data_IF_027965084085
#
_entry.id   IF_027965084085
#
_cell.length_a   1.000
_cell.length_b   1.000
_cell.length_c   1.000
_cell.angle_alpha   90.00
_cell.angle_beta   90.00
_cell.angle_gamma   90.00
#
_symmetry.space_group_name_H-M   'P 1'
#
loop_
_entity.id
_entity.type
_entity.pdbx_description
1 polymer ?
#
# COMPACT_ATOMS: atom_id res chain seq x y z
N UNK A 1 -7.23 -41.70 -33.31
CA UNK A 1 -9.14 -41.62 -32.56
C UNK A 1 -8.22 -41.81 -30.87
N UNK A 2 -7.95 -40.82 -30.00
CA UNK A 2 -7.57 -41.09 -28.20
C UNK A 2 -8.88 -41.38 -27.90
N UNK A 3 -9.08 -42.19 -26.97
CA UNK A 3 -10.59 -42.17 -26.48
C UNK A 3 -10.39 -41.45 -25.11
N UNK A 4 -11.84 -40.95 -24.68
CA UNK A 4 -11.95 -39.90 -23.93
C UNK A 4 -12.08 -40.76 -22.40
N UNK A 5 -11.49 -40.34 -21.75
CA UNK A 5 -11.33 -41.02 -20.56
C UNK A 5 -12.04 -39.95 -19.46
N UNK A 6 -13.29 -40.31 -19.31
CA UNK A 6 -13.86 -39.66 -18.33
C UNK A 6 -13.57 -39.42 -17.52
N UNK A 7 -12.78 -39.55 -15.63
CA UNK A 7 -12.41 -39.29 -14.80
C UNK A 7 -13.53 -39.09 -14.00
N UNK A 8 -14.60 -40.19 -13.77
CA UNK A 8 -15.68 -39.56 -12.72
C UNK A 8 -15.56 -39.77 -10.83
N UNK A 9 -15.62 -37.82 -11.01
CA UNK A 9 -15.50 -37.93 -9.59
C UNK A 9 -16.22 -38.91 -8.51
N UNK A 10 -16.25 -39.66 -7.85
CA UNK A 10 -17.22 -40.45 -7.06
C UNK A 10 -16.89 -39.30 -6.06
N UNK A 11 -18.61 -38.22 -5.60
CA UNK A 11 -18.98 -38.07 -4.95
C UNK A 11 -19.23 -38.36 -3.21
N UNK A 12 -18.84 -39.67 -3.04
CA UNK A 12 -18.28 -40.37 -1.84
C UNK A 12 -17.00 -39.35 -0.55
N UNK A 13 -15.79 -38.77 -1.85
CA UNK A 13 -15.09 -38.38 -0.81
C UNK A 13 -15.51 -36.84 -0.66
N UNK A 14 -16.67 -36.03 -1.22
CA UNK A 14 -16.90 -35.12 -0.70
C UNK A 14 -17.96 -34.89 0.59
N UNK A 15 -18.59 -35.68 1.15
CA UNK A 15 -19.02 -36.03 2.31
C UNK A 15 -17.77 -36.59 3.43
N UNK A 16 -17.04 -37.08 2.99
CA UNK A 16 -15.81 -37.37 4.08
C UNK A 16 -15.18 -36.12 4.73
N UNK A 17 -14.98 -35.13 3.79
CA UNK A 17 -14.73 -33.74 4.22
C UNK A 17 -15.48 -32.79 4.93
N UNK A 18 -16.70 -33.02 5.29
CA UNK A 18 -17.84 -32.56 5.52
C UNK A 18 -18.24 -33.15 7.20
N UNK A 19 -17.80 -34.18 7.43
CA UNK A 19 -17.44 -34.80 8.83
C UNK A 19 -16.38 -34.68 9.55
N UNK A 20 -15.51 -34.12 8.97
CA UNK A 20 -13.86 -33.75 9.88
C UNK A 20 -13.91 -32.51 10.18
N UNK A 21 -15.15 -31.45 9.86
CA UNK A 21 -15.02 -30.34 10.32
C UNK A 21 -15.87 -30.08 11.72
N UNK A 22 -16.68 -31.35 12.74
CA UNK A 22 -17.49 -31.64 13.59
C UNK A 22 -16.38 -31.76 14.96
N UNK A 23 -15.83 -31.92 15.14
CA UNK A 23 -15.12 -32.27 16.55
C UNK A 23 -13.98 -31.29 16.96
N UNK A 24 -14.31 -30.35 17.74
CA UNK A 24 -14.15 -30.09 18.98
C UNK A 24 -14.85 -28.79 19.83
N UNK A 25 -15.56 -29.12 20.63
CA UNK A 25 -16.22 -28.32 21.51
C UNK A 25 -15.00 -28.49 22.93
N UNK A 26 -13.86 -28.00 22.95
CA UNK A 26 -13.10 -27.96 24.06
C UNK A 26 -13.46 -26.86 24.88
N UNK A 27 -14.37 -27.57 25.93
CA UNK A 27 -14.32 -26.41 27.36
C UNK A 27 -13.34 -26.23 27.91
N UNK A 28 -12.96 -24.25 27.56
CA UNK A 28 -12.27 -23.54 28.14
C UNK A 28 -12.94 -23.29 29.57
N UNK A 29 -11.85 -23.57 30.54
CA UNK A 29 -11.98 -23.41 32.09
C UNK A 29 -11.64 -22.19 32.10
N UNK A 30 -12.58 -21.87 33.17
CA UNK A 30 -13.44 -20.19 33.58
C UNK A 30 -11.84 -19.45 34.40
N UNK A 31 -11.64 -18.66 34.00
CA UNK A 31 -10.50 -17.54 34.74
C UNK A 31 -10.47 -17.30 35.80
N UNK A 32 -9.73 -17.46 36.80
CA UNK A 32 -9.37 -17.32 38.09
C UNK A 32 -9.57 -16.01 38.46
N UNK A 33 -9.59 -16.06 39.68
CA UNK A 33 -10.41 -14.18 40.34
C UNK A 33 -9.08 -13.43 39.98
N UNK A 34 -9.55 -11.92 39.70
CA UNK A 34 -8.20 -10.88 39.13
C UNK A 34 -7.79 -10.87 40.75
N UNK A 35 -6.34 -10.39 40.69
CA UNK A 35 -5.45 -9.95 41.98
C UNK A 35 -5.59 -8.32 42.19
N UNK A 36 -5.33 -7.56 42.87
CA UNK A 36 -5.86 -6.21 42.84
C UNK A 36 -4.60 -5.89 42.34
N UNK A 37 -4.94 -4.51 41.92
CA UNK A 37 -3.23 -3.60 40.95
C UNK A 37 -2.60 -3.11 42.26
N UNK A 38 -1.42 -3.67 42.20
CA UNK A 38 -0.09 -3.07 42.81
C UNK A 38 -0.06 -1.71 42.85
N UNK A 39 0.04 -0.76 43.33
CA UNK A 39 0.15 0.66 43.78
C UNK A 39 1.44 1.04 43.51
N UNK A 40 1.67 1.72 42.40
CA UNK A 40 3.30 2.10 42.09
C UNK A 40 3.98 3.59 43.07
N UNK A 41 4.80 2.48 43.96
CA UNK A 41 5.80 3.30 44.68
C UNK A 41 6.51 4.36 44.14
N UNK A 42 6.14 5.47 44.39
CA UNK A 42 6.47 7.08 44.00
C UNK A 42 7.82 6.94 43.99
N UNK A 43 8.89 6.40 43.82
CA UNK A 43 10.45 7.25 44.48
C UNK A 43 10.56 8.24 43.82
N UNK A 44 11.27 9.35 44.22
CA UNK A 44 11.64 10.35 44.29
C UNK A 44 13.37 10.30 43.19
N UNK A 45 13.51 10.88 42.62
CA UNK A 45 14.57 10.81 41.68
C UNK A 45 16.05 11.18 42.73
N UNK A 46 17.33 10.73 42.45
CA UNK A 46 17.77 11.52 43.81
C UNK A 46 18.16 13.04 42.25
N UNK A 47 18.77 14.18 43.12
CA UNK A 47 19.57 15.31 42.49
C UNK A 47 20.62 14.61 42.01
N UNK A 48 20.64 15.16 40.24
CA UNK A 48 20.99 15.34 39.81
C UNK A 48 22.25 16.46 39.55
N UNK A 49 23.77 15.89 39.80
CA UNK A 49 24.65 16.65 39.75
C UNK A 49 25.28 17.01 38.52
N UNK A 50 25.07 18.28 38.30
CA UNK A 50 25.69 18.94 36.91
C UNK A 50 27.11 18.69 37.08
N UNK A 51 28.05 17.99 37.02
CA UNK A 51 29.21 18.26 35.95
C UNK A 51 28.96 19.10 34.79
N UNK A 52 29.44 20.21 34.46
CA UNK A 52 30.32 20.87 33.64
C UNK A 52 31.36 20.37 33.12
N UNK A 53 31.35 19.06 32.24
CA UNK A 53 32.93 18.83 31.52
C UNK A 53 32.48 19.37 30.44
N UNK A 54 33.31 20.43 29.86
CA UNK A 54 33.60 21.72 28.65
C UNK A 54 34.71 20.91 27.84
N UNK A 55 34.29 19.85 27.33
CA UNK A 55 35.20 19.50 26.11
C UNK A 55 34.91 20.06 24.58
N UNK A 56 35.64 20.03 24.23
CA UNK A 56 35.51 21.25 23.23
C UNK A 56 35.65 20.61 21.64
N UNK A 57 34.36 19.90 21.46
CA UNK A 57 34.51 18.74 20.71
C UNK A 57 34.05 19.85 19.13
N UNK A 58 34.99 19.89 17.94
CA UNK A 58 34.85 19.84 16.65
C UNK A 58 33.45 19.52 16.45
N UNK A 59 32.58 20.34 16.12
CA UNK A 59 31.28 19.92 15.45
C UNK A 59 31.60 18.73 14.81
N UNK A 60 30.42 17.46 15.41
CA UNK A 60 30.38 16.16 14.03
C UNK A 60 30.15 16.45 12.70
N UNK A 61 31.11 16.26 11.76
CA UNK A 61 30.94 16.43 10.65
C UNK A 61 29.61 15.45 9.93
N UNK A 62 28.59 16.44 9.80
CA UNK A 62 26.97 15.83 9.52
C UNK A 62 27.38 15.33 8.31
N UNK A 63 27.23 13.91 7.89
CA UNK A 63 27.12 13.46 6.11
C UNK A 63 26.05 14.01 5.94
N UNK A 64 26.85 14.82 4.70
CA UNK A 64 25.63 15.63 3.58
C UNK A 64 24.71 14.56 3.06
N UNK A 65 23.93 13.41 3.18
CA UNK A 65 22.64 13.11 2.64
C UNK A 65 22.82 13.51 1.62
N UNK A 66 23.40 13.42 0.42
CA UNK A 66 22.71 13.89 -0.92
C UNK A 66 21.19 13.40 -1.32
N UNK A 67 19.87 13.96 -1.08
CA UNK A 67 19.41 13.86 -1.11
C UNK A 67 18.52 13.94 -3.12
N UNK A 68 18.82 12.74 -3.26
CA UNK A 68 18.29 12.71 -4.87
C UNK A 68 17.07 13.69 -5.15
N UNK A 69 17.00 15.30 -5.41
CA UNK A 69 16.07 15.81 -5.60
C UNK A 69 15.63 15.75 -7.13
N UNK A 70 14.56 14.99 -7.31
CA UNK A 70 13.65 14.91 -8.43
C UNK A 70 13.29 16.05 -9.32
N UNK A 71 13.95 16.88 -10.25
CA UNK A 71 13.46 17.79 -10.58
C UNK A 71 12.69 17.74 -12.06
N UNK A 72 11.48 18.34 -11.82
CA UNK A 72 10.21 18.45 -12.67
C UNK A 72 10.60 19.49 -13.37
N UNK A 73 9.83 19.32 -14.92
CA UNK A 73 9.83 20.37 -15.99
C UNK A 73 8.02 19.89 -16.67
N UNK A 74 7.55 20.97 -15.95
CA UNK A 74 6.07 20.94 -16.36
C UNK A 74 5.55 21.79 -17.53
N UNK A 75 4.68 21.56 -18.99
CA UNK A 75 4.51 22.60 -19.75
C UNK A 75 3.28 22.76 -19.92
N UNK A 76 2.60 23.82 -20.13
CA UNK A 76 0.95 23.84 -20.39
C UNK A 76 1.01 25.25 -21.39
N UNK A 77 -0.27 25.49 -21.65
CA UNK A 77 -0.53 26.52 -23.12
C UNK A 77 -0.30 27.76 -21.97
N UNK A 78 -0.65 28.31 -20.30
CA UNK A 78 -0.53 29.05 -19.66
C UNK A 78 0.56 29.59 -18.86
N UNK A 79 1.23 28.24 -18.94
CA UNK A 79 2.30 27.57 -17.73
C UNK A 79 3.67 27.02 -18.39
N UNK A 80 4.74 27.55 -18.24
CA UNK A 80 5.76 26.39 -17.91
C UNK A 80 6.58 26.94 -16.73
N UNK A 81 7.51 25.86 -16.16
CA UNK A 81 8.86 26.13 -15.20
C UNK A 81 9.52 24.51 -15.02
N UNK A 82 10.05 24.84 -14.15
CA UNK A 82 10.79 23.63 -13.56
C UNK A 82 10.57 23.74 -12.18
N UNK A 83 10.45 22.92 -11.24
CA UNK A 83 10.12 22.56 -9.91
C UNK A 83 10.88 21.17 -9.41
N UNK A 84 11.23 21.08 -8.28
CA UNK A 84 11.59 20.15 -7.28
C UNK A 84 10.13 19.47 -6.80
N UNK A 85 9.44 20.18 -7.03
CA UNK A 85 7.98 19.58 -6.39
C UNK A 85 7.29 19.10 -7.08
N UNK A 86 6.48 17.75 -7.04
CA UNK A 86 5.85 17.45 -7.86
C UNK A 86 4.66 17.61 -7.88
N UNK A 87 3.80 18.17 -6.47
CA UNK A 87 2.30 18.89 -6.50
C UNK A 87 2.59 20.14 -7.27
N UNK A 88 2.92 20.64 -7.02
CA UNK A 88 3.16 21.76 -7.51
C UNK A 88 3.32 21.43 -9.56
N UNK A 89 4.16 20.70 -9.91
CA UNK A 89 4.11 20.54 -11.46
C UNK A 89 2.94 19.95 -11.78
N UNK A 90 2.17 18.84 -10.98
CA UNK A 90 1.36 18.34 -11.07
C UNK A 90 -0.04 19.30 -10.99
N UNK A 91 -0.19 20.16 -10.04
CA UNK A 91 -1.26 21.17 -10.04
C UNK A 91 -0.98 22.19 -11.28
N UNK A 92 -0.04 22.09 -11.73
CA UNK A 92 0.01 23.19 -13.05
C UNK A 92 -0.37 22.59 -14.26
N UNK A 93 -0.52 21.05 -14.26
CA UNK A 93 -0.92 20.67 -15.58
C UNK A 93 -2.42 19.67 -14.98
N UNK A 94 -2.55 19.46 -13.85
CA UNK A 94 -4.04 19.42 -14.25
C UNK A 94 -5.03 19.79 -14.79
N UNK A 95 -5.53 18.84 -15.43
CA UNK A 95 -7.28 18.98 -15.87
C UNK A 95 -6.80 19.65 -17.33
N UNK A 96 -5.97 20.72 -17.89
CA UNK A 96 -5.47 21.36 -18.83
C UNK A 96 -4.89 20.41 -20.28
N UNK A 97 -5.83 20.54 -21.34
CA UNK A 97 -5.48 19.85 -22.62
C UNK A 97 -4.02 20.60 -22.97
N UNK A 98 -3.29 18.89 -23.09
CA UNK A 98 -2.40 19.33 -24.06
C UNK A 98 -0.71 19.69 -22.77
N UNK A 99 -1.51 19.68 -21.74
CA UNK A 99 -0.46 20.05 -20.54
C UNK A 99 0.32 18.55 -20.41
N UNK A 100 1.75 18.44 -20.15
CA UNK A 100 2.33 17.63 -19.72
C UNK A 100 3.43 17.88 -18.61
N UNK A 101 3.53 17.14 -17.86
CA UNK A 101 4.99 16.97 -16.55
C UNK A 101 5.74 15.77 -17.16
N UNK A 102 7.66 16.15 -17.13
CA UNK A 102 8.47 15.36 -17.29
C UNK A 102 9.60 15.51 -16.56
N UNK A 103 10.27 14.36 -15.80
CA UNK A 103 11.09 14.14 -14.77
C UNK A 103 12.31 14.52 -15.20
N UNK A 104 13.44 15.63 -15.37
CA UNK A 104 14.61 15.74 -15.68
C UNK A 104 15.35 15.10 -15.34
N UNK A 105 15.23 14.47 -14.08
CA UNK A 105 16.45 14.02 -13.54
C UNK A 105 16.45 11.91 -14.47
N UNK A 106 17.65 11.87 -14.48
CA UNK A 106 18.39 10.26 -15.17
C UNK A 106 18.02 9.73 -13.93
N UNK A 107 17.20 9.02 -14.26
CA UNK A 107 17.18 7.62 -13.67
C UNK A 107 17.94 6.91 -13.36
N UNK A 108 18.93 6.45 -12.41
CA UNK A 108 20.05 6.04 -11.82
C UNK A 108 19.79 4.70 -12.71
N UNK A 109 21.27 4.21 -13.58
CA UNK A 109 20.83 2.47 -13.91
C UNK A 109 19.86 1.92 -13.29
N UNK A 110 18.96 1.43 -13.90
CA UNK A 110 18.11 0.52 -13.25
C UNK A 110 18.50 -0.48 -12.61
N UNK A 111 18.50 -0.89 -11.57
CA UNK A 111 18.89 -2.16 -11.08
C UNK A 111 18.34 -3.52 -11.79
N UNK A 112 18.60 -4.31 -12.04
CA UNK A 112 18.33 -5.64 -12.92
C UNK A 112 17.49 -6.07 -11.89
N UNK A 113 15.91 -6.19 -12.35
CA UNK A 113 15.15 -6.52 -11.99
C UNK A 113 14.90 -8.16 -10.80
N UNK A 114 14.49 -8.12 -9.93
CA UNK A 114 14.37 -9.37 -8.91
C UNK A 114 13.68 -10.30 -9.87
N UNK A 115 14.06 -11.48 -10.43
CA UNK A 115 13.57 -12.41 -10.80
C UNK A 115 11.88 -12.70 -9.77
N UNK A 116 10.90 -12.59 -10.74
CA UNK A 116 9.59 -13.11 -9.60
C UNK A 116 8.57 -14.36 -9.56
N UNK A 117 8.62 -14.97 -8.35
CA UNK A 117 8.28 -16.50 -8.58
C UNK A 117 6.57 -16.57 -8.49
N UNK A 118 6.21 -15.77 -7.90
CA UNK A 118 4.46 -15.96 -7.80
C UNK A 118 3.93 -14.43 -7.70
N UNK A 119 2.46 -14.06 -8.36
CA UNK A 119 2.10 -12.80 -8.59
C UNK A 119 0.60 -13.01 -7.70
N UNK A 120 0.52 -12.06 -7.15
CA UNK A 120 -0.82 -11.30 -6.10
C UNK A 120 -1.68 -11.16 -7.06
N UNK A 121 -2.44 -11.13 -7.42
CA UNK A 121 -3.84 -10.37 -8.09
C UNK A 121 -4.52 -10.41 -6.64
N UNK A 122 -4.92 -9.08 -6.09
CA UNK A 122 -5.33 -8.06 -5.36
C UNK A 122 -7.29 -8.21 -6.21
N UNK A 123 -6.99 -6.92 -7.19
CA UNK A 123 -7.80 -6.60 -7.98
C UNK A 123 -7.49 -7.08 -9.60
N UNK A 124 -8.59 -7.51 -9.98
CA UNK A 124 -8.71 -7.99 -11.34
C UNK A 124 -10.08 -9.30 -11.73
N UNK A 125 -9.50 -9.75 -12.91
CA UNK A 125 -10.69 -10.63 -13.26
C UNK A 125 -10.91 -11.75 -12.78
N UNK A 126 -10.11 -12.22 -11.95
CA UNK A 126 -9.65 -13.02 -10.38
C UNK A 126 -9.02 -13.00 -9.67
N UNK A 127 -8.85 -12.80 -8.36
CA UNK A 127 -8.54 -12.70 -7.12
C UNK A 127 -7.70 -13.96 -6.76
N UNK A 128 -6.31 -13.45 -6.48
CA UNK A 128 -5.81 -15.04 -6.06
C UNK A 128 -4.12 -14.78 -6.40
N UNK A 129 -3.59 -15.69 -5.91
CA UNK A 129 -2.13 -16.70 -6.07
C UNK A 129 -1.64 -17.17 -6.94
N UNK A 130 -0.91 -16.87 -8.22
CA UNK A 130 -1.09 -17.20 -9.35
C UNK A 130 0.59 -17.71 -9.15
N UNK A 131 1.32 -19.16 -9.93
CA UNK A 131 2.78 -19.46 -9.77
C UNK A 131 3.53 -18.25 -11.20
N UNK A 132 2.68 -18.52 -12.22
CA UNK A 132 3.20 -18.12 -13.82
C UNK A 132 2.54 -17.00 -14.01
N UNK A 133 3.56 -15.88 -14.88
CA UNK A 133 2.75 -14.48 -15.59
C UNK A 133 1.79 -15.06 -16.77
N UNK A 134 1.83 -16.28 -16.85
CA UNK A 134 0.98 -16.48 -18.16
C UNK A 134 0.01 -17.06 -17.73
N UNK A 135 -0.59 -17.40 -16.51
CA UNK A 135 -1.73 -17.13 -15.85
C UNK A 135 -2.29 -15.75 -15.22
N UNK A 136 -1.46 -15.09 -14.87
CA UNK A 136 -1.32 -13.58 -13.78
C UNK A 136 -2.35 -13.03 -15.31
N UNK A 137 -1.34 -13.24 -16.49
CA UNK A 137 -1.63 -12.20 -17.67
C UNK A 137 -2.95 -11.63 -18.15
N UNK A 138 -3.72 -13.25 -18.47
CA UNK A 138 -5.49 -12.95 -18.85
C UNK A 138 -6.39 -12.34 -17.76
N UNK A 139 -5.61 -12.11 -16.55
CA UNK A 139 -6.69 -11.65 -15.57
C UNK A 139 -6.11 -10.50 -15.05
N UNK A 140 -5.61 -9.73 -15.49
CA UNK A 140 -4.80 -8.41 -15.07
C UNK A 140 -4.96 -7.18 -16.66
N UNK A 141 -4.57 -8.13 -17.61
CA UNK A 141 -4.43 -7.22 -19.20
C UNK A 141 -6.06 -7.16 -19.68
N UNK A 142 -6.04 -5.93 -20.21
CA UNK A 142 -7.04 -5.30 -20.73
C UNK A 142 -8.19 -4.98 -19.63
N UNK A 143 -7.98 -5.17 -18.25
CA UNK A 143 -9.17 -4.94 -17.09
C UNK A 143 -8.62 -3.78 -16.61
N UNK A 144 -9.82 -2.88 -16.43
CA UNK A 144 -9.86 -1.38 -15.78
C UNK A 144 -9.26 -2.24 -14.13
N UNK A 145 -8.63 -0.90 -13.74
CA UNK A 145 -8.12 -1.12 -12.40
C UNK A 145 -7.83 -1.98 -11.62
N UNK A 146 -6.72 -2.65 -11.88
CA UNK A 146 -6.72 -4.05 -11.41
C UNK A 146 -5.47 -3.44 -11.07
N UNK A 147 -5.25 -4.27 -9.67
CA UNK A 147 -3.85 -3.96 -8.80
C UNK A 147 -3.46 -5.20 -8.78
N UNK A 148 -2.05 -5.73 -9.01
CA UNK A 148 -1.42 -6.63 -8.67
C UNK A 148 -0.26 -6.49 -8.70
N UNK A 149 0.45 -7.33 -7.57
CA UNK A 149 2.43 -7.61 -7.39
C UNK A 149 2.56 -9.00 -7.33
N UNK A 150 4.32 -9.25 -8.31
CA UNK A 150 4.73 -10.15 -8.14
C UNK A 150 5.84 -9.96 -6.87
N UNK A 151 6.04 -10.96 -6.42
CA UNK A 151 6.98 -11.79 -5.40
C UNK A 151 8.08 -12.01 -5.48
N UNK A 152 8.87 -12.74 -4.67
CA UNK A 152 10.12 -13.15 -4.73
C UNK A 152 9.94 -14.50 -4.39
N UNK A 153 8.67 -15.14 -3.42
CA UNK A 153 8.63 -16.22 -3.20
C UNK A 153 7.54 -16.52 -3.15
N UNK A 154 6.69 -17.84 -2.84
CA UNK A 154 5.47 -18.17 -3.08
C UNK A 154 5.04 -17.97 -1.70
N UNK A 155 5.86 -18.40 -0.34
CA UNK A 155 4.86 -17.73 1.12
C UNK A 155 4.63 -16.53 1.16
N UNK A 156 5.44 -15.77 0.43
CA UNK A 156 5.30 -14.28 1.04
C UNK A 156 3.81 -13.86 0.14
N UNK A 157 3.67 -14.20 -1.05
CA UNK A 157 2.32 -14.19 -2.07
C UNK A 157 1.06 -14.61 -1.40
N UNK A 158 1.38 -15.63 -1.01
CA UNK A 158 0.18 -16.27 0.20
C UNK A 158 -0.34 -15.13 1.33
N UNK A 159 1.04 -14.81 1.94
CA UNK A 159 0.96 -14.07 3.06
C UNK A 159 0.46 -12.53 2.96
N UNK A 160 0.85 -11.73 1.70
CA UNK A 160 0.22 -10.81 1.41
C UNK A 160 -1.36 -10.96 0.94
N UNK A 161 -1.62 -11.79 0.01
CA UNK A 161 -3.09 -12.15 -0.08
C UNK A 161 -3.54 -12.31 0.79
N UNK A 162 -3.63 -13.37 1.72
CA UNK A 162 -4.19 -13.59 3.08
C UNK A 162 -4.41 -12.20 4.04
N UNK A 163 -3.67 -11.43 3.68
CA UNK A 163 -3.64 -9.80 4.94
C UNK A 163 -4.26 -9.36 3.88
N UNK A 164 -4.38 -9.26 2.88
CA UNK A 164 -5.61 -8.50 1.73
C UNK A 164 -6.75 -8.62 1.89
N UNK A 165 -7.10 -9.72 1.80
CA UNK A 165 -8.25 -10.69 2.18
C UNK A 165 -8.94 -10.56 3.64
N UNK A 166 -8.30 -10.63 4.75
CA UNK A 166 -8.64 -10.57 6.12
C UNK A 166 -9.05 -8.74 6.21
N UNK A 167 -8.66 -8.09 5.23
CA UNK A 167 -8.84 -6.41 5.20
C UNK A 167 -10.03 -6.01 4.33
N UNK A 168 -10.39 -7.17 3.42
CA UNK A 168 -11.42 -6.99 2.41
C UNK A 168 -10.87 -5.80 1.68
N UNK A 169 -9.68 -6.06 1.38
CA UNK A 169 -8.86 -5.41 0.21
C UNK A 169 -8.35 -6.05 -1.22
N UNK A 170 -9.05 -7.34 -1.69
CA UNK A 170 -9.69 -8.04 -2.69
C UNK A 170 -10.75 -7.62 -3.52
N UNK A 171 -10.65 -7.29 -5.25
CA UNK A 171 -11.98 -7.21 -5.89
C UNK A 171 -11.94 -8.10 -7.17
N UNK A 172 -12.73 -8.82 -7.70
CA UNK A 172 -13.00 -9.20 -8.67
C UNK A 172 -13.62 -8.05 -9.91
N UNK A 173 -13.27 -8.28 -11.11
CA UNK A 173 -13.46 -7.26 -12.06
C UNK A 173 -14.93 -7.27 -12.94
N UNK A 174 -15.60 -6.77 -12.92
CA UNK A 174 -16.87 -6.83 -13.44
C UNK A 174 -18.14 -6.98 -12.38
N UNK A 175 -18.11 -7.07 -11.16
CA UNK A 175 -18.23 -6.67 -10.01
C UNK A 175 -18.27 -5.02 -10.18
N UNK A 176 -19.00 -4.51 -9.95
CA UNK A 176 -18.42 -2.64 -9.61
C UNK A 176 -17.60 -3.17 -8.48
N UNK A 177 -16.59 -2.40 -8.68
CA UNK A 177 -16.18 -2.01 -7.49
C UNK A 177 -16.95 -0.41 -6.71
N UNK A 178 -18.46 -0.73 -6.53
CA UNK A 178 -19.30 -0.05 -5.91
C UNK A 178 -19.45 -0.04 -4.82
N UNK A 179 -18.35 -1.08 -3.92
CA UNK A 179 -17.91 -0.24 -2.89
C UNK A 179 -16.63 0.54 -3.10
N UNK A 180 -16.76 1.66 -3.36
CA UNK A 180 -16.31 2.70 -2.31
C UNK A 180 -15.61 1.64 -0.90
N UNK A 181 -13.94 1.45 -0.85
CA UNK A 181 -13.88 0.39 0.03
C UNK A 181 -14.39 1.28 1.14
N UNK A 182 -15.00 0.45 2.27
CA UNK A 182 -15.69 1.21 3.55
C UNK A 182 -14.79 1.82 3.82
N UNK A 183 -14.78 3.25 4.39
CA UNK A 183 -13.84 4.01 4.93
C UNK A 183 -13.16 3.18 5.81
N UNK A 184 -11.99 2.35 5.27
CA UNK A 184 -11.25 1.73 5.91
C UNK A 184 -11.29 2.55 7.28
N UNK A 185 -11.37 1.97 8.68
CA UNK A 185 -11.33 2.97 9.93
C UNK A 185 -10.11 3.66 10.22
N UNK A 186 -9.96 4.62 9.60
CA UNK A 186 -8.96 5.34 9.52
C UNK A 186 -7.62 4.40 10.31
N UNK A 187 -6.60 3.79 9.30
CA UNK A 187 -5.92 3.01 10.18
C UNK A 187 -4.82 3.89 10.60
N UNK A 188 -5.37 3.90 12.20
CA UNK A 188 -4.01 4.76 12.92
C UNK A 188 -2.76 4.23 12.39
N UNK A 189 -1.97 5.10 11.91
CA UNK A 189 -0.93 4.82 11.20
C UNK A 189 0.03 3.72 11.55
N UNK A 190 -0.48 2.68 11.16
CA UNK A 190 -0.55 1.25 11.83
C UNK A 190 1.23 0.81 11.37
N UNK A 191 1.65 1.05 12.59
CA UNK A 191 2.96 0.81 13.21
C UNK A 191 3.69 -0.68 12.75
N UNK A 192 2.32 -1.93 12.31
CA UNK A 192 2.71 -2.83 11.87
C UNK A 192 4.40 -2.88 11.06
N UNK A 193 5.43 -3.48 11.86
CA UNK A 193 6.80 -3.41 10.81
C UNK A 193 6.88 -4.70 10.29
N UNK A 194 5.86 -5.49 10.23
CA UNK A 194 5.64 -6.92 9.47
C UNK A 194 4.59 -7.08 8.33
N UNK A 195 4.58 -6.28 7.51
CA UNK A 195 3.48 -5.63 6.72
C UNK A 195 4.17 -7.11 5.40
N UNK A 196 2.90 -7.69 5.35
CA UNK A 196 3.61 -9.15 4.09
C UNK A 196 3.54 -8.49 2.73
N UNK A 197 3.11 -7.06 2.82
CA UNK A 197 2.47 -6.44 1.10
C UNK A 197 3.85 -6.00 0.78
N UNK A 198 4.43 -5.84 1.40
CA UNK A 198 5.88 -5.09 0.95
C UNK A 198 7.08 -6.30 0.45
N UNK A 199 6.72 -7.26 0.96
CA UNK A 199 7.64 -8.34 0.24
C UNK A 199 9.14 -8.10 0.79
N UNK A 200 10.11 -9.38 0.99
CA UNK A 200 11.33 -9.32 1.05
C UNK A 200 12.24 -7.74 0.22
N UNK A 201 11.87 -7.75 -0.43
CA UNK A 201 12.55 -7.00 -1.70
C UNK A 201 13.03 -5.21 -1.44
N UNK A 202 12.68 -5.12 -0.44
CA UNK A 202 13.70 -3.58 -0.30
C UNK A 202 14.42 -3.20 0.95
N UNK A 203 15.85 -3.35 0.85
CA UNK A 203 16.64 -3.09 1.61
C UNK A 203 16.12 -1.09 2.20
N UNK A 204 16.04 -0.62 1.25
CA UNK A 204 14.93 0.71 1.27
C UNK A 204 13.43 0.57 1.46
N UNK A 205 13.07 0.52 2.57
CA UNK A 205 11.31 0.77 2.26
C UNK A 205 10.62 2.26 1.38
N UNK A 206 10.08 1.87 0.77
CA UNK A 206 9.68 3.25 0.41
C UNK A 206 8.24 3.26 1.05
N UNK A 207 7.85 4.93 0.98
CA UNK A 207 6.59 5.22 1.28
C UNK A 207 5.89 5.72 0.60
N UNK A 208 4.33 5.55 0.41
CA UNK A 208 3.72 6.49 -0.66
C UNK A 208 2.76 7.65 0.17
N UNK A 209 3.11 8.65 -0.56
CA UNK A 209 2.26 9.61 -0.28
C UNK A 209 0.73 9.72 -1.45
N UNK A 210 -0.48 9.97 -0.89
CA UNK A 210 -1.51 10.15 -1.53
C UNK A 210 -2.03 11.68 -1.00
N UNK A 211 -1.87 12.56 -1.98
CA UNK A 211 -2.09 14.46 -1.61
C UNK A 211 -3.60 14.20 -2.11
N UNK A 212 -3.92 13.54 -3.27
CA UNK A 212 -5.52 13.48 -3.74
C UNK A 212 -5.59 12.18 -4.19
N UNK A 213 -6.69 11.75 -3.42
CA UNK A 213 -7.30 10.24 -3.65
C UNK A 213 -8.38 10.66 -2.83
N UNK A 214 -9.19 9.39 -3.01
CA UNK A 214 -10.07 8.61 -1.48
C UNK A 214 -9.78 8.81 -0.25
N UNK A 215 -8.88 9.13 0.09
CA UNK A 215 -8.17 9.34 1.36
C UNK A 215 -6.47 9.32 1.65
N UNK A 216 -6.42 10.50 1.29
CA UNK A 216 -5.38 11.11 1.05
C UNK A 216 -4.48 10.98 2.41
N UNK A 217 -2.84 11.23 2.96
CA UNK A 217 -2.31 10.11 3.78
C UNK A 217 -0.94 9.71 3.24
N UNK A 218 -0.09 9.33 4.38
CA UNK A 218 1.30 8.58 3.82
C UNK A 218 1.20 6.94 4.47
N UNK A 219 1.18 6.19 3.28
CA UNK A 219 0.90 4.74 3.32
C UNK A 219 2.48 3.76 2.97
N UNK A 220 2.49 2.85 3.71
CA UNK A 220 3.56 1.55 3.64
C UNK A 220 3.63 0.84 2.55
N UNK A 221 2.55 0.47 1.76
CA UNK A 221 2.64 -0.10 0.50
C UNK A 221 2.09 0.42 -0.13
N UNK A 222 2.54 -0.09 -2.11
CA UNK A 222 1.87 0.40 -3.17
C UNK A 222 0.26 -0.09 -3.07
N UNK A 223 0.24 -1.09 -2.53
CA UNK A 223 -1.39 -1.58 -2.55
C UNK A 223 -2.43 -0.89 -1.71
N UNK A 224 -2.08 0.05 -0.32
CA UNK A 224 -2.97 0.59 0.29
C UNK A 224 -2.67 2.41 -0.91
N UNK A 225 -1.72 2.62 -1.50
CA UNK A 225 -1.84 3.76 -2.27
C UNK A 225 -2.72 3.50 -3.54
N UNK A 226 -2.39 2.47 -4.17
CA UNK A 226 -3.24 2.25 -5.01
C UNK A 226 -4.77 2.26 -4.63
N UNK A 227 -5.33 1.58 -3.89
CA UNK A 227 -6.46 1.40 -3.45
C UNK A 227 -7.47 2.89 -3.38
N UNK A 228 -6.23 4.24 -2.73
CA UNK A 228 -6.17 5.25 -2.37
C UNK A 228 -6.84 6.03 -3.81
N UNK A 229 -6.43 5.35 -5.01
CA UNK A 229 -6.41 6.47 -6.38
C UNK A 229 -6.59 5.87 -7.32
N UNK A 230 -7.05 4.77 -7.56
CA UNK A 230 -7.45 3.83 -8.67
C UNK A 230 -8.28 4.31 -8.35
N UNK A 231 -8.91 4.58 -10.11
CA UNK A 231 -10.32 4.81 -10.63
C UNK A 231 -10.89 6.42 -10.18
N UNK A 232 -9.67 7.33 -9.90
CA UNK A 232 -10.12 8.64 -9.28
C UNK A 232 -9.37 9.36 -10.09
N UNK A 233 -10.06 10.20 -10.45
CA UNK A 233 -9.89 10.99 -11.54
C UNK A 233 -9.44 12.43 -10.75
N UNK A 234 -8.19 12.87 -11.51
CA UNK A 234 -6.94 13.20 -10.66
C UNK A 234 -6.61 13.01 -8.97
N UNK A 235 -6.37 12.06 -8.83
CA UNK A 235 -5.56 11.59 -8.03
C UNK A 235 -4.65 11.91 -7.97
N UNK A 236 -3.08 12.46 -7.14
CA UNK A 236 -2.08 12.67 -7.05
C UNK A 236 -1.14 11.72 -5.54
N UNK A 237 -0.34 11.58 -6.01
CA UNK A 237 0.62 10.24 -5.22
C UNK A 237 1.97 10.43 -5.78
N UNK A 238 2.94 10.31 -5.04
CA UNK A 238 3.87 10.58 -4.94
C UNK A 238 4.90 8.88 -3.73
N UNK A 239 5.87 8.75 -4.14
CA UNK A 239 6.86 7.28 -3.64
C UNK A 239 7.81 8.26 -3.16
N UNK A 240 8.83 7.80 -1.94
CA UNK A 240 9.56 8.71 -1.23
C UNK A 240 9.71 7.84 -0.44
N UNK A 241 11.25 7.86 -0.21
CA UNK A 241 12.25 7.17 0.83
C UNK A 241 13.30 8.07 1.20
N UNK A 242 13.02 8.38 2.99
CA UNK A 242 12.40 7.36 4.30
C UNK A 242 11.21 7.93 4.60
N UNK A 243 10.53 7.29 6.15
CA UNK A 243 9.64 7.34 6.39
C UNK A 243 8.87 9.07 7.29
N UNK A 244 10.04 9.47 7.43
CA UNK A 244 10.20 10.77 8.13
C UNK A 244 9.54 11.79 7.08
N UNK A 245 10.44 11.92 6.17
CA UNK A 245 10.47 12.82 4.29
C UNK A 245 9.14 12.34 4.40
N UNK A 246 8.70 11.17 3.90
CA UNK A 246 6.99 11.07 3.41
C UNK A 246 6.11 11.70 4.35
N UNK A 247 6.21 12.31 5.93
CA UNK A 247 5.72 12.50 6.72
C UNK A 247 5.59 14.40 6.93
N UNK A 248 7.15 14.11 6.86
CA UNK A 248 7.29 15.88 6.32
C UNK A 248 6.81 16.72 4.93
N UNK A 249 6.95 16.00 3.78
CA UNK A 249 6.12 16.13 2.78
C UNK A 249 4.66 16.35 3.22
N UNK A 250 4.04 15.31 2.81
CA UNK A 250 2.50 15.24 3.79
C UNK A 250 2.15 16.53 4.30
N UNK A 251 2.85 16.68 5.75
CA UNK A 251 2.52 17.69 6.56
C UNK A 251 2.37 19.08 6.02
N UNK A 252 4.11 19.88 4.65
CA UNK A 252 3.56 20.67 4.35
C UNK A 252 2.59 20.54 3.45
N UNK A 253 2.38 19.53 2.53
CA UNK A 253 1.06 19.92 1.25
C UNK A 253 -0.22 19.90 2.52
N UNK A 254 -0.58 19.50 3.53
CA UNK A 254 -1.21 20.18 4.64
C UNK A 254 -1.53 21.23 4.49
N UNK A 255 -0.18 21.97 4.97
CA UNK A 255 -0.58 23.39 5.42
C UNK A 255 -0.58 24.53 4.28
N UNK A 256 -0.35 23.84 3.09
CA UNK A 256 -0.43 24.70 1.91
C UNK A 256 -1.83 24.14 1.38
N UNK A 257 -2.95 23.16 1.87
CA UNK A 257 -3.73 23.24 1.25
C UNK A 257 -4.26 22.18 -0.22
N UNK A 258 -3.14 21.70 -0.19
CA UNK A 258 -2.59 21.04 -1.66
C UNK A 258 -3.50 19.54 -1.25
N UNK A 259 -4.41 18.98 0.03
CA UNK A 259 -4.55 17.85 0.12
C UNK A 259 -6.09 17.94 0.37
N UNK A 260 -6.73 16.81 -0.93
CA UNK A 260 -8.01 16.89 -1.19
C UNK A 260 -8.27 15.32 -1.22
N UNK A 261 -9.65 15.65 -0.68
CA UNK A 261 -10.40 13.95 -0.97
C UNK A 261 -11.24 14.27 -2.05
N UNK A 262 -11.10 13.22 -2.83
CA UNK A 262 -11.78 13.16 -3.87
C UNK A 262 -12.75 12.34 -4.00
N UNK A 263 -13.60 12.12 -4.39
CA UNK A 263 -15.22 11.18 -4.38
C UNK A 263 -14.48 10.01 -5.83
N UNK A 264 -15.44 8.58 -5.50
CA UNK A 264 -14.78 7.96 -6.51
C UNK A 264 -15.90 8.03 -7.83
N UNK A 265 -15.45 8.40 -8.66
CA UNK A 265 -16.69 8.83 -9.78
C UNK A 265 -17.41 7.28 -10.70
N UNK A 266 -17.26 6.54 -9.98
CA UNK A 266 -18.18 4.95 -10.35
C UNK A 266 -19.20 5.04 -9.01
N UNK A 267 -19.78 6.19 -7.98
CA UNK A 267 -20.29 5.86 -7.14
C UNK A 267 -22.05 6.44 -7.34
N UNK A 268 -22.18 7.22 -8.68
CA UNK A 268 -23.13 8.10 -8.64
C UNK A 268 -24.08 7.63 -10.09
N UNK A 269 -22.81 6.86 -11.18
CA UNK A 269 -23.62 6.03 -11.61
C UNK A 269 -23.89 4.31 -12.21
N UNK A 270 -24.24 4.25 -11.24
CA UNK A 270 -25.14 2.72 -10.52
C UNK A 270 -26.22 2.84 -11.57
N UNK A 271 -26.39 2.62 -13.21
CA UNK A 271 -27.42 2.59 -13.82
C UNK A 271 -28.40 1.61 -13.56
N UNK A 272 -29.62 1.53 -13.04
CA UNK A 272 -30.39 0.41 -12.34
C UNK A 272 -30.56 -0.50 -13.40
N UNK A 273 -30.09 -0.62 -15.02
CA UNK A 273 -30.91 -1.76 -16.16
C UNK A 273 -29.93 -1.99 -16.19
N UNK A 274 -29.21 -3.32 -15.71
CA UNK A 274 -28.35 -4.33 -16.20
C UNK A 274 -28.82 -5.67 -15.38
#
# INVERSE_FOLDING_TARGET
MPSDSSDEYDDADVIALISALHLSDDATPLPAPLTPPRTPSTRPPPPYSASEDSFDRPPPRTPTTVTTTTLYRYESPTKQGTTTDWSVAAGATQGVPSAHVRALTRRGQKKPATKKVAYTVFCGRQCGVFLTWSETRPLVNRVPNVIFRGYASVPEAHAAYAYAVARSWTCVAGANVTHAIPRLPRPAPSVEADNPLNGSETLDPRWYIVYKGIQPGVYRSHLECQLNTLGVQKAVHESIAPESEARRLFAAAVRQGDVETLLSVYSDNADPFI
#
